data_IF_364346581352
#
_entry.id   IF_364346581352
#
_cell.length_a   1.000
_cell.length_b   1.000
_cell.length_c   1.000
_cell.angle_alpha   90.00
_cell.angle_beta   90.00
_cell.angle_gamma   90.00
#
_symmetry.space_group_name_H-M   'P 1'
#
loop_
_entity.id
_entity.type
_entity.pdbx_description
1 polymer ?
#
# COMPACT_ATOMS: atom_id res chain seq x y z
N UNK A 1 -21.66 36.46 -5.53
CA UNK A 1 -21.21 34.94 -5.08
C UNK A 1 -20.39 33.78 -6.22
N UNK A 2 -19.03 34.25 -6.45
CA UNK A 2 -18.15 32.81 -7.70
C UNK A 2 -18.19 31.50 -6.59
N UNK A 3 -18.71 30.74 -8.02
CA UNK A 3 -18.72 29.46 -7.59
C UNK A 3 -16.65 29.09 -7.79
N UNK A 4 -16.17 28.35 -6.52
CA UNK A 4 -14.70 28.13 -7.02
C UNK A 4 -15.10 26.35 -7.26
N UNK A 5 -14.74 26.15 -8.28
CA UNK A 5 -14.32 24.92 -9.34
C UNK A 5 -12.87 24.50 -9.02
N UNK A 6 -13.04 23.41 -7.89
CA UNK A 6 -11.54 23.20 -7.23
C UNK A 6 -11.45 21.95 -8.25
N UNK A 7 -10.50 22.05 -9.15
CA UNK A 7 -9.48 20.60 -9.26
C UNK A 7 -8.39 20.33 -8.60
N UNK A 8 -8.71 19.23 -8.48
CA UNK A 8 -7.63 18.54 -7.71
C UNK A 8 -6.61 17.73 -8.75
N UNK A 9 -5.65 18.51 -8.91
CA UNK A 9 -4.64 17.93 -9.71
C UNK A 9 -3.52 16.79 -8.66
N UNK A 10 -3.88 16.03 -8.38
CA UNK A 10 -2.83 15.19 -8.29
C UNK A 10 -1.76 15.24 -8.54
N UNK A 11 -0.46 15.08 -8.62
CA UNK A 11 0.26 15.45 -8.29
C UNK A 11 0.97 13.81 -9.06
N UNK A 12 0.38 13.13 -10.13
CA UNK A 12 0.91 11.88 -10.53
C UNK A 12 2.24 12.09 -11.00
N UNK A 13 3.50 11.75 -10.15
CA UNK A 13 4.63 11.82 -10.99
C UNK A 13 4.81 9.92 -10.56
N UNK A 14 5.04 9.36 -11.70
CA UNK A 14 5.62 8.12 -12.30
C UNK A 14 5.03 6.93 -12.34
N UNK A 15 3.27 7.30 -12.94
CA UNK A 15 3.43 6.81 -13.89
C UNK A 15 3.72 7.38 -15.62
N UNK A 16 3.82 6.80 -16.24
CA UNK A 16 3.90 7.12 -18.15
C UNK A 16 5.77 7.55 -17.78
N UNK A 17 6.22 6.47 -18.96
CA UNK A 17 7.31 6.05 -19.70
C UNK A 17 8.32 5.28 -19.40
N UNK A 18 7.81 3.57 -19.50
CA UNK A 18 9.59 2.53 -19.57
C UNK A 18 8.83 1.62 -20.60
N UNK A 19 9.68 2.20 -21.53
CA UNK A 19 10.05 1.57 -22.82
C UNK A 19 10.99 -0.12 -22.51
N UNK A 20 11.08 -0.95 -21.78
CA UNK A 20 11.36 -2.01 -21.76
C UNK A 20 10.04 -2.94 -22.34
N UNK A 21 10.44 -4.73 -22.79
CA UNK A 21 9.55 -5.44 -22.67
C UNK A 21 8.49 -5.23 -21.42
N UNK A 22 7.33 -5.14 -21.65
CA UNK A 22 6.66 -4.88 -20.02
C UNK A 22 6.14 -5.92 -19.72
N UNK A 23 6.09 -6.78 -18.81
CA UNK A 23 5.25 -7.80 -18.25
C UNK A 23 3.83 -7.64 -18.56
N UNK A 24 2.85 -8.73 -19.32
CA UNK A 24 1.80 -8.54 -19.79
C UNK A 24 1.05 -8.33 -18.31
N UNK A 25 -0.47 -8.33 -18.62
CA UNK A 25 -0.90 -8.31 -17.05
C UNK A 25 -1.17 -10.28 -17.11
N UNK A 26 -1.04 -10.50 -17.84
CA UNK A 26 -1.21 -12.38 -17.84
C UNK A 26 0.05 -13.32 -17.02
N UNK A 27 1.19 -12.43 -17.63
CA UNK A 27 2.67 -13.16 -16.92
C UNK A 27 2.62 -12.25 -15.49
N UNK A 28 1.82 -11.27 -15.06
CA UNK A 28 2.05 -10.56 -13.97
C UNK A 28 0.79 -11.31 -12.91
N UNK A 29 0.18 -12.06 -13.86
CA UNK A 29 -1.12 -13.25 -12.78
C UNK A 29 -0.59 -14.33 -12.86
N UNK A 30 0.47 -14.77 -13.25
CA UNK A 30 1.47 -16.41 -13.41
C UNK A 30 2.39 -15.89 -12.31
N UNK A 31 3.23 -14.98 -12.07
CA UNK A 31 4.24 -14.71 -11.16
C UNK A 31 3.29 -14.36 -9.78
N UNK A 32 2.17 -14.06 -9.81
CA UNK A 32 1.13 -13.75 -8.55
C UNK A 32 1.00 -15.04 -8.10
N UNK A 33 0.03 -15.59 -8.98
CA UNK A 33 -0.24 -16.93 -8.60
C UNK A 33 1.05 -18.13 -7.90
N UNK A 34 2.26 -18.14 -8.70
CA UNK A 34 3.27 -18.63 -7.96
C UNK A 34 3.33 -18.19 -6.32
N UNK A 35 3.46 -16.68 -6.20
CA UNK A 35 3.46 -16.09 -5.07
C UNK A 35 2.73 -16.79 -4.27
N UNK A 36 1.54 -16.98 -4.35
CA UNK A 36 0.38 -16.95 -3.82
C UNK A 36 0.75 -18.82 -2.89
N UNK A 37 1.40 -19.62 -4.42
CA UNK A 37 1.23 -20.79 -3.58
C UNK A 37 2.45 -21.11 -2.30
N UNK A 38 3.69 -20.29 -2.70
CA UNK A 38 4.43 -20.13 -1.67
C UNK A 38 3.88 -19.36 -0.76
N UNK A 39 3.20 -18.27 -0.47
CA UNK A 39 2.33 -17.93 0.65
C UNK A 39 3.29 -17.09 0.82
N UNK A 40 3.61 -16.11 -0.06
CA UNK A 40 4.12 -14.79 -0.08
C UNK A 40 3.24 -13.96 -0.67
N UNK A 41 2.50 -13.28 0.36
CA UNK A 41 1.42 -12.54 0.08
C UNK A 41 1.65 -11.18 -0.42
N UNK A 42 3.12 -10.98 -0.01
CA UNK A 42 3.19 -9.65 -0.39
C UNK A 42 3.54 -9.37 -1.55
N UNK A 43 4.26 -10.33 -2.19
CA UNK A 43 4.93 -10.20 -3.78
C UNK A 43 3.36 -10.59 -4.53
N UNK A 44 2.47 -11.53 -4.19
CA UNK A 44 1.27 -11.56 -4.92
C UNK A 44 0.51 -10.39 -4.85
N UNK A 45 0.18 -9.65 -3.90
CA UNK A 45 -0.57 -8.50 -4.01
C UNK A 45 -0.02 -7.44 -4.71
N UNK A 46 1.10 -7.41 -4.34
CA UNK A 46 1.85 -6.57 -5.49
C UNK A 46 1.47 -6.76 -7.19
N UNK A 47 2.21 -8.34 -7.18
CA UNK A 47 2.03 -8.69 -9.41
C UNK A 47 0.08 -8.54 -9.34
N UNK A 48 -0.77 -8.98 -8.70
CA UNK A 48 -1.70 -8.09 -8.84
C UNK A 48 -2.10 -6.87 -9.05
N UNK A 49 -1.46 -5.71 -8.13
CA UNK A 49 -1.94 -4.46 -8.38
C UNK A 49 -1.57 -4.20 -9.73
N UNK A 50 0.00 -4.75 -10.15
CA UNK A 50 0.42 -4.26 -11.19
C UNK A 50 -0.58 -5.31 -12.56
N UNK A 51 -0.79 -6.02 -12.55
CA UNK A 51 -1.72 -6.84 -13.09
C UNK A 51 -3.07 -5.82 -13.20
N UNK A 52 -3.57 -5.41 -12.45
CA UNK A 52 -4.91 -4.72 -12.51
C UNK A 52 -4.49 -3.26 -12.67
N UNK A 53 -3.23 -2.51 -12.64
CA UNK A 53 -2.82 -1.63 -12.96
C UNK A 53 -2.79 -1.26 -14.76
N UNK A 54 -3.00 -2.42 -15.29
CA UNK A 54 -2.35 -2.37 -16.80
C UNK A 54 -3.94 -3.37 -17.53
N UNK A 55 -4.69 -3.96 -16.68
CA UNK A 55 -5.94 -4.28 -17.24
C UNK A 55 -6.79 -4.43 -16.45
N UNK A 56 -7.81 -2.57 -15.71
CA UNK A 56 -8.25 -2.29 -14.42
C UNK A 56 -9.76 -3.20 -14.43
N UNK A 57 -10.10 -3.51 -15.98
CA UNK A 57 -11.55 -3.77 -16.08
C UNK A 57 -11.49 -5.13 -15.76
N UNK A 58 -10.20 -6.01 -15.74
CA UNK A 58 -10.06 -7.15 -15.22
C UNK A 58 -10.36 -7.82 -14.22
N UNK A 59 -12.02 -8.43 -13.68
CA UNK A 59 -12.27 -8.67 -12.30
C UNK A 59 -11.34 -9.50 -11.45
N UNK A 60 -10.82 -10.47 -12.08
CA UNK A 60 -9.99 -11.68 -11.70
C UNK A 60 -8.82 -10.97 -10.58
N UNK A 61 -8.38 -10.19 -11.17
CA UNK A 61 -6.86 -9.46 -10.95
C UNK A 61 -7.39 -8.43 -9.07
N UNK A 62 -8.48 -8.26 -9.45
CA UNK A 62 -9.08 -7.39 -8.07
C UNK A 62 -9.55 -8.25 -7.03
N UNK A 63 -10.03 -9.66 -7.38
CA UNK A 63 -10.48 -10.73 -6.63
C UNK A 63 -9.21 -11.28 -6.35
N UNK A 64 -8.13 -11.60 -6.84
CA UNK A 64 -7.20 -12.39 -6.15
C UNK A 64 -6.38 -11.32 -5.54
N UNK A 65 -5.75 -10.30 -6.18
CA UNK A 65 -5.51 -8.91 -4.77
C UNK A 65 -6.12 -8.82 -3.61
N UNK A 66 -7.68 -9.31 -3.42
CA UNK A 66 -8.42 -9.10 -2.68
C UNK A 66 -7.97 -10.62 -1.00
N UNK A 67 -7.85 -11.37 -2.06
CA UNK A 67 -7.47 -12.55 -1.60
C UNK A 67 -5.81 -12.45 -0.70
N UNK A 68 -4.87 -12.10 -1.07
CA UNK A 68 -3.32 -11.56 -0.71
C UNK A 68 -3.41 -10.65 0.06
N UNK A 69 -4.25 -9.40 0.15
CA UNK A 69 -4.71 -8.69 1.10
C UNK A 69 -4.98 -9.16 2.10
N UNK A 70 -5.81 -9.84 2.13
CA UNK A 70 -6.38 -10.63 2.96
C UNK A 70 -5.69 -11.40 4.23
N UNK A 71 -4.96 -12.31 3.55
CA UNK A 71 -3.88 -12.85 3.90
C UNK A 71 -3.21 -12.03 4.88
N UNK A 72 -2.49 -10.76 4.59
CA UNK A 72 -1.56 -9.65 5.14
C UNK A 72 -2.35 -9.45 6.17
N UNK A 73 -3.45 -9.03 6.47
CA UNK A 73 -3.93 -8.86 7.56
C UNK A 73 -4.89 -7.38 7.44
N UNK A 74 -4.75 -6.62 5.48
CA UNK A 74 -4.92 -5.88 5.41
C UNK A 74 -6.54 -5.63 4.82
N UNK A 75 -7.32 -5.81 5.96
CA UNK A 75 -8.50 -5.96 5.61
C UNK A 75 -9.65 -4.64 5.18
N UNK A 76 -8.84 -3.79 5.29
CA UNK A 76 -10.00 -2.75 4.68
C UNK A 76 -9.85 -3.04 3.57
N UNK A 77 -7.99 -2.82 2.40
CA UNK A 77 -8.22 -2.88 1.34
C UNK A 77 -8.01 -4.52 0.24
N UNK A 78 -8.45 -5.25 1.23
CA UNK A 78 -8.89 -6.46 0.91
C UNK A 78 -10.37 -6.44 0.57
N UNK A 79 -11.09 -5.72 1.49
CA UNK A 79 -12.66 -5.45 0.76
C UNK A 79 -12.45 -4.51 -0.35
N UNK A 80 -12.24 -3.28 -0.56
CA UNK A 80 -12.02 -3.15 -1.41
C UNK A 80 -11.79 -3.48 -3.00
N UNK A 81 -10.86 -3.99 -2.93
CA UNK A 81 -10.92 -4.88 -4.15
C UNK A 81 -11.73 -5.77 -3.99
N UNK A 82 -12.37 -6.84 -3.19
CA UNK A 82 -13.54 -7.55 -3.62
C UNK A 82 -14.86 -6.95 -3.81
N UNK A 83 -14.85 -5.61 -3.29
CA UNK A 83 -15.85 -5.03 -3.98
C UNK A 83 -15.94 -4.36 -5.46
N UNK A 84 -14.40 -3.85 -5.95
CA UNK A 84 -13.94 -3.63 -7.38
C UNK A 84 -14.08 -4.68 -8.15
N UNK A 85 -13.89 -6.03 -8.08
CA UNK A 85 -14.22 -7.37 -8.35
C UNK A 85 -15.54 -7.85 -8.48
N UNK A 86 -16.47 -7.36 -7.41
CA UNK A 86 -17.85 -7.26 -7.89
C UNK A 86 -18.64 -6.31 -8.50
N UNK A 87 -18.09 -5.39 -8.66
CA UNK A 87 -18.39 -4.49 -9.34
C UNK A 87 -18.20 -4.58 -10.74
N UNK A 88 -17.03 -4.67 -11.52
CA UNK A 88 -16.84 -5.13 -12.60
C UNK A 88 -17.60 -6.64 -13.16
N UNK A 89 -17.41 -7.86 -12.59
CA UNK A 89 -18.29 -8.85 -12.62
C UNK A 89 -19.38 -9.33 -11.44
N UNK A 90 -20.83 -9.12 -11.92
CA UNK A 90 -21.69 -9.48 -10.57
C UNK A 90 -22.10 -11.07 -11.02
N UNK A 91 -21.43 -12.20 -11.21
CA UNK A 91 -21.88 -13.15 -11.67
C UNK A 91 -22.26 -13.51 -10.19
N UNK A 92 -23.15 -14.48 -10.12
CA UNK A 92 -23.21 -14.98 -8.70
C UNK A 92 -22.34 -15.45 -8.38
N UNK A 93 -21.96 -17.09 -8.97
CA UNK A 93 -20.60 -17.64 -8.54
C UNK A 93 -19.62 -16.69 -7.51
N UNK A 94 -18.87 -15.80 -8.02
CA UNK A 94 -17.70 -14.56 -7.72
C UNK A 94 -18.60 -14.17 -6.62
N UNK A 95 -19.59 -13.56 -6.92
CA UNK A 95 -20.39 -13.01 -5.71
C UNK A 95 -20.45 -13.44 -4.24
N UNK A 96 -21.11 -14.49 -4.57
CA UNK A 96 -21.05 -15.78 -3.19
C UNK A 96 -19.74 -16.21 -2.55
N UNK A 97 -18.60 -16.23 -3.06
CA UNK A 97 -17.00 -16.53 -2.93
C UNK A 97 -16.66 -14.87 -2.28
N UNK A 98 -16.83 -13.96 -2.89
CA UNK A 98 -16.79 -12.48 -2.48
C UNK A 98 -16.92 -12.13 -1.17
N UNK A 99 -18.62 -11.93 -0.73
CA UNK A 99 -19.47 -11.50 -0.05
C UNK A 99 -18.91 -12.40 0.62
N UNK A 100 -18.79 -13.67 0.88
CA UNK A 100 -18.17 -14.59 2.31
C UNK A 100 -16.55 -14.27 2.81
N UNK A 101 -16.06 -14.15 1.70
CA UNK A 101 -14.52 -13.30 2.49
C UNK A 101 -14.85 -12.03 3.07
N UNK A 102 -15.79 -10.85 2.68
CA UNK A 102 -16.05 -9.53 3.48
C UNK A 102 -16.86 -9.52 4.51
N UNK A 103 -17.58 -10.99 4.45
CA UNK A 103 -18.12 -11.30 5.72
C UNK A 103 -17.15 -12.24 6.79
N UNK A 104 -16.26 -12.69 6.18
CA UNK A 104 -15.11 -12.90 7.49
C UNK A 104 -14.29 -11.85 8.32
N UNK A 105 -14.03 -11.18 7.46
CA UNK A 105 -13.50 -9.67 7.55
C UNK A 105 -14.10 -9.02 8.62
N UNK A 106 -15.49 -8.77 8.01
CA UNK A 106 -16.79 -8.29 8.39
C UNK A 106 -16.58 -8.45 10.23
N UNK A 107 -16.55 -9.88 10.54
CA UNK A 107 -16.74 -9.98 12.29
C UNK A 107 -15.45 -9.78 12.88
N UNK A 108 -13.90 -9.96 12.07
CA UNK A 108 -13.16 -9.63 12.87
C UNK A 108 -12.17 -8.24 12.87
N UNK A 109 -13.03 -7.69 13.50
CA UNK A 109 -12.58 -5.81 13.71
C UNK A 109 -13.78 -4.93 14.00
N UNK A 110 -13.87 -4.82 15.33
CA UNK A 110 -14.21 -3.45 15.88
C UNK A 110 -12.75 -2.00 15.56
N UNK A 111 -13.14 -1.50 14.40
CA UNK A 111 -12.20 -1.01 13.84
C UNK A 111 -12.37 0.66 14.93
N UNK A 112 -11.21 1.02 15.74
CA UNK A 112 -11.16 2.01 16.55
C UNK A 112 -10.97 3.26 15.37
N UNK A 113 -12.36 3.74 15.44
CA UNK A 113 -12.39 4.94 14.70
C UNK A 113 -11.32 6.02 15.21
N UNK A 114 -10.49 5.78 15.36
CA UNK A 114 -9.38 6.94 15.57
C UNK A 114 -8.86 7.77 14.27
N UNK A 115 -9.27 9.14 13.81
CA UNK A 115 -8.96 9.97 13.18
C UNK A 115 -7.13 10.24 13.60
N UNK A 116 -6.32 11.19 13.10
CA UNK A 116 -5.61 12.23 13.45
C UNK A 116 -5.12 13.13 12.24
N UNK A 117 -4.32 13.78 12.68
CA UNK A 117 -3.76 14.98 12.25
C UNK A 117 -2.27 15.23 12.24
N UNK A 118 -1.20 14.82 11.36
CA UNK A 118 -0.22 15.04 11.61
C UNK A 118 0.72 16.32 10.92
N UNK A 119 1.67 16.49 11.50
CA UNK A 119 1.99 17.58 10.67
C UNK A 119 3.08 17.08 9.85
N UNK A 120 2.95 17.93 8.47
CA UNK A 120 4.58 17.41 7.23
C UNK A 120 5.18 18.50 7.37
N UNK A 121 6.72 17.67 6.99
CA UNK A 121 7.57 18.42 6.69
C UNK A 121 7.61 18.47 5.08
N UNK A 122 8.00 20.09 4.25
CA UNK A 122 7.95 20.38 3.11
C UNK A 122 9.43 20.29 2.51
N UNK A 123 10.23 19.91 1.47
CA UNK A 123 10.85 19.82 0.75
C UNK A 123 11.08 19.10 -0.16
N UNK A 124 11.85 19.78 -1.57
CA UNK A 124 11.80 19.52 -2.87
C UNK A 124 10.82 19.01 -3.90
N UNK A 125 9.80 19.62 -3.02
CA UNK A 125 8.33 19.80 -3.51
C UNK A 125 7.80 18.24 -3.16
N UNK A 126 7.88 17.81 -2.13
CA UNK A 126 7.17 16.30 -1.47
C UNK A 126 6.50 16.76 0.20
N UNK A 127 5.81 15.82 0.29
CA UNK A 127 5.33 15.78 1.94
C UNK A 127 6.11 14.65 2.47
N UNK A 128 6.74 14.76 3.69
CA UNK A 128 6.94 14.36 4.87
C UNK A 128 6.74 13.68 5.75
N UNK A 129 5.95 12.85 6.54
CA UNK A 129 5.67 12.54 7.79
C UNK A 129 6.57 12.28 8.72
N UNK A 130 6.74 12.17 9.45
CA UNK A 130 7.34 11.78 10.36
C UNK A 130 6.89 10.12 11.20
N UNK A 131 7.46 9.40 11.18
CA UNK A 131 6.79 7.70 11.17
C UNK A 131 7.83 7.50 12.46
N UNK A 132 6.66 6.62 13.71
CA UNK A 132 7.70 6.05 14.80
C UNK A 132 7.34 4.66 14.55
N UNK A 133 8.27 3.57 14.43
CA UNK A 133 8.70 2.83 14.13
C UNK A 133 9.30 1.69 15.46
N UNK A 134 8.84 0.81 15.58
CA UNK A 134 8.81 -0.05 17.32
C UNK A 134 8.97 0.47 18.29
N UNK A 135 7.98 1.66 18.76
CA UNK A 135 8.34 2.32 19.68
C UNK A 135 9.50 3.27 20.33
N UNK A 136 10.49 2.81 19.03
CA UNK A 136 12.06 3.72 19.36
C UNK A 136 12.37 4.53 18.30
N UNK A 137 12.42 4.09 17.24
CA UNK A 137 13.02 5.11 16.13
C UNK A 137 11.77 5.89 15.54
N UNK A 138 12.19 7.49 15.06
CA UNK A 138 11.56 7.69 14.47
C UNK A 138 12.02 8.13 13.13
N UNK A 139 11.55 7.81 11.71
CA UNK A 139 11.70 8.14 10.34
C UNK A 139 11.13 9.26 9.91
N UNK A 140 11.93 9.45 8.45
CA UNK A 140 11.12 10.83 7.68
C UNK A 140 10.92 9.90 6.56
N UNK A 141 9.27 10.08 6.20
CA UNK A 141 8.82 9.18 5.41
C UNK A 141 7.98 10.30 4.07
N UNK A 142 8.33 10.33 2.94
CA UNK A 142 7.42 10.24 1.94
C UNK A 142 6.07 10.01 2.29
N UNK A 143 5.11 10.65 1.93
CA UNK A 143 4.04 10.63 1.73
C UNK A 143 3.45 9.92 0.33
N UNK A 144 3.58 8.67 0.45
CA UNK A 144 3.17 8.47 -1.57
C UNK A 144 1.93 7.35 -1.55
N UNK A 145 0.99 8.10 -1.65
CA UNK A 145 -0.30 7.26 -2.30
C UNK A 145 -0.57 6.23 -3.82
N UNK A 146 0.80 6.55 -4.34
CA UNK A 146 1.04 5.83 -5.30
C UNK A 146 1.39 4.40 -5.32
N UNK A 147 2.38 4.44 -3.91
CA UNK A 147 3.14 3.33 -3.47
C UNK A 147 2.23 2.31 -3.24
N UNK A 148 2.26 0.95 -3.80
CA UNK A 148 1.72 -0.11 -2.70
C UNK A 148 2.03 -0.63 -1.96
N UNK A 149 3.68 -0.30 -1.68
CA UNK A 149 4.29 -0.50 -0.41
C UNK A 149 4.36 0.27 0.39
N UNK A 150 4.55 0.29 1.82
CA UNK A 150 5.52 1.03 2.61
C UNK A 150 6.88 0.02 2.36
N UNK A 151 8.19 1.58 1.90
CA UNK A 151 9.18 1.01 1.91
C UNK A 151 9.95 1.86 3.11
N UNK A 152 11.03 0.99 3.69
CA UNK A 152 12.32 0.86 4.64
C UNK A 152 13.45 0.96 3.51
N UNK A 153 14.21 2.08 4.58
CA UNK A 153 15.48 2.26 3.99
C UNK A 153 16.46 0.44 4.71
N UNK A 154 17.77 0.52 4.06
CA UNK A 154 18.24 -0.33 4.99
C UNK A 154 19.17 -0.06 6.08
N UNK A 155 19.29 1.16 6.39
CA UNK A 155 20.08 1.51 7.27
C UNK A 155 19.22 1.74 8.60
N UNK A 156 17.78 1.99 7.89
CA UNK A 156 16.53 2.38 9.66
C UNK A 156 16.32 1.00 10.09
N UNK A 157 15.98 -0.09 8.92
CA UNK A 157 15.96 -1.45 8.89
C UNK A 157 17.35 -2.18 9.81
N UNK A 158 18.31 -2.28 9.69
CA UNK A 158 19.61 -2.40 10.51
C UNK A 158 19.34 -1.33 11.75
N UNK A 159 19.15 -0.55 12.04
CA UNK A 159 19.28 0.21 13.53
C UNK A 159 18.07 -0.18 14.34
N UNK A 160 17.04 -0.93 13.48
CA UNK A 160 15.84 -1.23 14.27
C UNK A 160 16.37 -2.75 14.66
N UNK A 161 16.76 -3.42 13.78
CA UNK A 161 17.80 -5.29 14.09
C UNK A 161 16.31 -5.81 13.11
N UNK A 162 16.18 -4.85 12.14
CA UNK A 162 15.27 -5.92 10.98
C UNK A 162 15.96 -6.32 10.16
N UNK A 163 15.56 -7.31 9.89
CA UNK A 163 16.57 -8.39 8.97
C UNK A 163 15.30 -8.62 7.42
N UNK A 164 16.08 -8.69 6.09
CA UNK A 164 14.80 -9.26 5.76
C UNK A 164 14.66 -10.79 6.06
N UNK A 165 13.33 -11.47 6.06
CA UNK A 165 12.69 -12.29 6.45
C UNK A 165 13.49 -13.53 6.78
N UNK A 166 13.56 -14.22 7.83
CA UNK A 166 14.09 -15.75 8.36
C UNK A 166 14.65 -16.48 6.61
N UNK A 167 13.91 -16.33 5.79
CA UNK A 167 14.47 -17.28 4.22
C UNK A 167 15.11 -15.79 3.31
N UNK A 168 15.22 -14.71 3.64
CA UNK A 168 15.70 -13.61 3.01
C UNK A 168 14.58 -14.11 1.34
N UNK A 169 13.04 -13.46 1.98
CA UNK A 169 12.05 -13.98 0.85
C UNK A 169 12.22 -13.09 -0.52
N UNK A 170 11.28 -13.79 -1.64
CA UNK A 170 11.88 -13.53 -3.21
C UNK A 170 11.74 -11.71 -2.84
N UNK A 171 12.88 -11.51 -3.97
CA UNK A 171 12.57 -10.31 -3.96
C UNK A 171 11.64 -9.22 -4.23
N UNK A 172 11.06 -8.15 -3.74
CA UNK A 172 9.99 -7.45 -3.87
C UNK A 172 9.87 -6.54 -5.18
N UNK A 173 9.54 -6.74 -6.03
CA UNK A 173 9.65 -6.18 -7.82
C UNK A 173 8.99 -4.34 -7.49
N UNK A 174 10.00 -3.59 -7.34
CA UNK A 174 9.02 -2.05 -7.47
C UNK A 174 9.32 -1.22 -8.55
N UNK A 175 8.08 -0.29 -8.67
CA UNK A 175 7.92 0.82 -9.83
C UNK A 175 8.55 2.04 -9.14
N UNK A 176 9.70 2.38 -9.31
CA UNK A 176 10.41 3.66 -9.26
C UNK A 176 10.50 4.49 -10.42
N UNK A 177 10.62 5.66 -9.97
CA UNK A 177 10.84 7.06 -10.86
C UNK A 177 12.17 6.47 -12.01
N UNK A 178 13.35 5.80 -11.14
CA UNK A 178 14.46 5.15 -11.96
C UNK A 178 14.26 4.01 -12.76
N UNK A 179 12.85 3.40 -12.90
CA UNK A 179 12.45 2.53 -13.35
C UNK A 179 12.19 0.88 -12.28
N UNK A 180 12.05 -0.04 -12.89
CA UNK A 180 11.96 -1.36 -11.81
C UNK A 180 13.03 -1.83 -11.22
N UNK A 181 12.86 -2.40 -9.82
CA UNK A 181 14.19 -2.47 -8.95
C UNK A 181 13.48 -3.35 -8.17
N UNK A 182 14.26 -4.17 -7.14
CA UNK A 182 13.99 -5.00 -6.41
C UNK A 182 14.11 -4.72 -4.86
N UNK A 183 13.24 -4.95 -3.87
CA UNK A 183 13.73 -4.95 -2.91
C UNK A 183 13.44 -6.16 -1.71
N UNK A 184 14.26 -6.36 -0.72
CA UNK A 184 13.95 -7.61 0.03
C UNK A 184 12.61 -7.62 1.01
N UNK A 185 11.73 -8.47 1.40
CA UNK A 185 10.81 -8.04 1.85
C UNK A 185 11.15 -8.35 3.42
N UNK A 186 10.48 -7.43 4.32
CA UNK A 186 10.42 -7.37 5.78
C UNK A 186 9.29 -7.42 7.09
N UNK A 187 9.76 -7.59 7.99
CA UNK A 187 8.05 -7.48 9.13
C UNK A 187 8.10 -6.03 9.78
N UNK A 188 8.40 -5.16 10.18
CA UNK A 188 7.55 -4.31 11.40
C UNK A 188 7.22 -4.54 12.03
N UNK A 189 7.97 -4.30 13.58
CA UNK A 189 6.87 -4.84 14.35
C UNK A 189 5.62 -4.22 14.95
N UNK A 190 5.77 -2.58 15.10
CA UNK A 190 5.00 -1.92 14.82
C UNK A 190 5.26 0.22 13.95
N UNK A 191 4.40 0.05 13.17
CA UNK A 191 4.39 1.43 12.40
C UNK A 191 3.18 2.22 12.86
N UNK A 192 3.60 3.64 13.69
CA UNK A 192 2.87 4.46 13.97
C UNK A 192 3.17 5.84 13.02
N UNK A 193 1.73 6.54 12.90
CA UNK A 193 2.12 7.95 12.03
C UNK A 193 0.70 8.76 13.14
N UNK A 194 1.31 9.72 13.36
CA UNK A 194 0.50 10.32 14.75
C UNK A 194 0.10 9.19 15.70
N UNK A 195 -1.32 9.03 16.16
CA UNK A 195 -1.63 8.38 17.36
C UNK A 195 -2.29 6.43 16.40
N UNK A 196 -2.11 6.65 15.35
CA UNK A 196 -2.77 5.62 14.33
C UNK A 196 -1.66 4.55 14.66
N UNK A 197 -1.51 3.72 14.53
CA UNK A 197 -0.43 2.35 14.55
C UNK A 197 -0.95 1.31 13.74
N UNK A 198 -0.38 0.51 12.88
CA UNK A 198 -0.08 -0.97 12.50
C UNK A 198 0.87 -1.79 12.75
N UNK A 199 0.82 -2.89 13.46
CA UNK A 199 1.14 -3.83 13.70
C UNK A 199 1.65 -4.60 12.63
N UNK A 200 2.93 -5.77 12.63
CA UNK A 200 2.95 -7.01 11.95
C UNK A 200 3.04 -6.13 10.75
N UNK A 201 3.77 -4.87 10.21
CA UNK A 201 3.36 -4.62 9.32
C UNK A 201 4.51 -4.90 8.22
N UNK A 202 3.73 -5.30 7.23
CA UNK A 202 4.82 -5.45 5.67
C UNK A 202 5.29 -4.07 5.34
N UNK A 203 6.45 -4.44 5.12
CA UNK A 203 7.42 -3.63 4.10
C UNK A 203 8.29 -4.00 3.36
N UNK A 204 8.77 -3.15 2.21
CA UNK A 204 10.25 -3.73 1.55
C UNK A 204 11.43 -2.71 1.79
N UNK A 205 12.45 -3.30 1.87
CA UNK A 205 13.77 -2.86 2.17
C UNK A 205 14.64 -2.49 0.64
N UNK A 206 14.86 -1.02 0.61
CA UNK A 206 15.18 -0.54 -0.45
C UNK A 206 15.36 1.08 -0.05
N UNK A 207 16.40 1.57 -0.69
CA UNK A 207 16.44 3.05 -0.95
C UNK A 207 15.56 3.76 -1.16
N UNK A 208 14.68 5.06 -0.17
CA UNK A 208 13.63 5.52 -0.66
C UNK A 208 14.14 6.86 -1.28
N UNK A 209 15.36 7.24 -1.41
CA UNK A 209 16.20 8.39 -1.91
C UNK A 209 16.74 9.49 -0.76
N UNK A 210 16.88 10.64 -1.00
CA UNK A 210 18.16 10.88 -0.53
C UNK A 210 17.39 11.95 0.81
N UNK A 211 18.48 11.99 2.06
CA UNK A 211 17.25 12.26 3.36
C UNK A 211 16.14 11.71 3.35
N UNK A 212 15.78 10.44 3.05
CA UNK A 212 14.37 10.57 3.44
C UNK A 212 15.16 8.58 4.13
N UNK A 213 14.20 8.10 5.42
CA UNK A 213 14.13 6.81 5.93
C UNK A 213 13.37 6.09 5.40
N UNK A 214 12.36 6.67 4.52
CA UNK A 214 11.15 5.72 4.15
C UNK A 214 10.03 6.22 3.06
N UNK A 215 9.73 5.33 2.62
CA UNK A 215 8.10 5.92 1.56
C UNK A 215 6.52 5.14 2.66
N UNK A 216 6.12 6.51 2.72
CA UNK A 216 4.75 5.73 3.59
C UNK A 216 3.79 5.26 2.18
N UNK A 217 3.59 4.00 2.10
CA UNK A 217 2.84 3.72 1.20
C UNK A 217 1.20 3.22 1.45
N UNK A 218 0.98 2.61 0.78
CA UNK A 218 -0.85 1.88 0.71
C UNK A 218 -0.72 0.94 1.88
N UNK A 219 0.08 -0.10 2.46
CA UNK A 219 0.59 -0.94 3.66
C UNK A 219 0.01 0.17 4.71
N UNK A 220 0.03 0.77 4.82
CA UNK A 220 -0.55 2.02 5.83
C UNK A 220 -2.04 2.82 5.30
N UNK A 221 -1.52 3.32 4.00
CA UNK A 221 -2.57 4.75 3.92
C UNK A 221 -3.84 4.05 3.29
N UNK A 222 -3.93 2.91 3.02
CA UNK A 222 -5.13 2.39 1.78
C UNK A 222 -6.42 2.34 3.39
N UNK A 223 -5.79 2.71 4.44
CA UNK A 223 -6.70 2.07 5.57
C UNK A 223 -7.63 3.53 5.83
N UNK A 224 -7.24 4.53 5.09
CA UNK A 224 -7.86 5.87 5.42
C UNK A 224 -7.97 6.92 4.43
N UNK A 225 -9.01 7.49 4.64
CA UNK A 225 -9.03 9.01 3.90
C UNK A 225 -7.63 9.80 4.04
N UNK A 226 -7.35 10.06 2.86
CA UNK A 226 -5.87 10.74 3.31
C UNK A 226 -6.25 12.00 2.52
N UNK A 227 -5.93 13.02 3.56
CA UNK A 227 -6.09 14.77 2.95
C UNK A 227 -4.69 15.13 3.26
N UNK A 228 -4.25 15.84 2.47
CA UNK A 228 -3.01 16.47 2.19
C UNK A 228 -3.27 18.05 2.45
N UNK A 229 -3.51 18.99 3.42
CA UNK A 229 -3.75 20.25 3.48
C UNK A 229 -1.98 21.03 3.21
N UNK A 230 -2.06 21.29 2.02
CA UNK A 230 -0.38 22.31 1.93
C UNK A 230 -0.29 23.63 2.74
N UNK A 231 -1.58 24.68 2.69
CA UNK A 231 -1.27 25.67 3.17
C UNK A 231 -0.90 25.55 4.77
N UNK A 232 -1.59 24.43 5.59
CA UNK A 232 -1.25 24.53 6.82
C UNK A 232 -0.32 23.23 6.93
N UNK A 233 0.28 22.39 6.14
CA UNK A 233 1.29 21.34 6.12
C UNK A 233 0.96 20.72 6.64
N UNK A 234 -0.62 19.62 6.40
CA UNK A 234 -0.87 18.75 7.69
C UNK A 234 -1.53 17.53 6.86
N UNK A 235 -1.43 16.33 7.18
CA UNK A 235 -2.02 15.25 7.00
C UNK A 235 -2.98 15.18 7.87
N UNK A 236 -4.37 14.80 7.06
CA UNK A 236 -5.19 14.35 7.88
C UNK A 236 -5.53 12.94 7.75
N UNK A 237 -5.42 12.19 8.03
CA UNK A 237 -5.87 10.43 8.06
C UNK A 237 -7.42 10.24 8.93
N UNK A 238 -8.44 9.82 8.29
CA UNK A 238 -9.66 9.77 8.84
C UNK A 238 -9.91 7.89 8.28
N UNK A 239 -10.71 7.07 9.46
CA UNK A 239 -10.52 5.94 8.88
C UNK A 239 -11.75 5.89 7.82
N UNK A 240 -11.25 5.18 6.89
CA UNK A 240 -12.43 4.64 6.00
C UNK A 240 -14.23 4.22 6.36
N UNK A 241 -14.54 4.79 6.80
CA UNK A 241 -16.54 4.98 7.36
C UNK A 241 -16.80 4.61 6.09
N UNK A 242 -17.26 3.23 6.35
CA UNK A 242 -18.44 2.64 5.16
C UNK A 242 -19.87 3.08 5.46
N UNK A 243 -20.02 4.05 5.12
CA UNK A 243 -21.92 4.25 4.80
C UNK A 243 -22.52 3.19 4.37
#
# INVERSE_FOLDING_TARGET
MPRVLTFVLGVIIGQWLVFGAVASPADYHIRAQRAMQARDYLEAMQLWSQAAALQPSEPSFHYYRGIALARLGLRLSAVDSFQMALLLEPAPHLARLVLQEIARLNQNGGLIAQETTVPLEHGLGVWIARVVLNDSRTGRFLVDTGSSVTVLSPTLAADLGIGGGPDGGTPVELQTLGGRTAGAPAIVGSLRVGTLELRDAPVVLHDPGPGLDGILGNTFLSRYQVTVDADRRQLHLRPLTRD
#
